data_IF_445033152676
#
_entry.id   IF_445033152676
#
_cell.length_a   1.000
_cell.length_b   1.000
_cell.length_c   1.000
_cell.angle_alpha   90.00
_cell.angle_beta   90.00
_cell.angle_gamma   90.00
#
_symmetry.space_group_name_H-M   'P 1'
#
loop_
_entity.id
_entity.type
_entity.pdbx_description
1 polymer ?
#
# COMPACT_ATOMS: atom_id res chain seq x y z
N UNK A 1 14.43 14.90 20.62
CA UNK A 1 13.50 13.99 19.51
C UNK A 1 14.17 12.23 19.91
N UNK A 2 12.91 11.38 20.70
CA UNK A 2 13.66 10.24 20.47
C UNK A 2 13.69 9.61 19.35
N UNK A 3 14.37 8.46 19.19
CA UNK A 3 15.17 7.68 17.89
C UNK A 3 13.53 7.60 17.57
N UNK A 4 13.80 6.74 15.68
CA UNK A 4 12.78 6.24 15.41
C UNK A 4 13.65 5.28 14.43
N UNK A 5 12.90 4.13 14.48
CA UNK A 5 13.33 3.00 13.69
C UNK A 5 12.60 2.31 12.69
N UNK A 6 12.85 1.48 12.09
CA UNK A 6 12.29 0.58 11.03
C UNK A 6 11.97 -0.84 11.50
N UNK A 7 10.72 -1.74 11.78
CA UNK A 7 11.10 -2.73 12.47
C UNK A 7 10.51 -3.54 11.39
N UNK A 8 10.63 -3.75 10.37
CA UNK A 8 11.21 -4.23 8.99
C UNK A 8 9.38 -4.72 8.92
N UNK A 9 8.20 -5.25 9.33
CA UNK A 9 7.23 -5.56 9.24
C UNK A 9 5.90 -4.57 10.08
N UNK A 10 5.06 -4.94 9.18
CA UNK A 10 3.53 -4.62 10.30
C UNK A 10 3.30 -5.15 11.41
N UNK A 11 3.40 -6.06 11.04
CA UNK A 11 2.91 -7.19 12.26
C UNK A 11 3.78 -6.66 13.76
N UNK A 12 5.36 -6.98 13.64
CA UNK A 12 6.42 -6.32 14.12
C UNK A 12 6.16 -4.83 15.11
N UNK A 13 5.67 -3.76 14.16
CA UNK A 13 5.30 -2.57 14.57
C UNK A 13 4.31 -2.68 15.53
N UNK A 14 3.57 -3.37 15.03
CA UNK A 14 2.44 -3.13 16.45
C UNK A 14 2.73 -3.92 17.57
N UNK A 15 3.35 -5.03 17.48
CA UNK A 15 3.59 -5.78 18.64
C UNK A 15 4.94 -5.06 19.69
N UNK A 16 5.87 -3.90 18.88
CA UNK A 16 6.51 -3.21 19.84
C UNK A 16 5.69 -2.14 20.26
N UNK A 17 4.48 -1.45 19.77
CA UNK A 17 3.86 -0.75 20.66
C UNK A 17 2.99 -1.33 21.46
N UNK A 18 1.87 -2.72 21.49
CA UNK A 18 1.57 -3.59 22.26
C UNK A 18 2.12 -3.65 23.73
N UNK A 19 3.59 -4.27 23.16
CA UNK A 19 4.84 -4.27 24.69
C UNK A 19 5.27 -2.96 25.29
N UNK A 20 4.96 -2.13 24.73
CA UNK A 20 5.17 -0.72 25.22
C UNK A 20 6.64 -0.41 24.79
N UNK A 21 7.30 -1.07 24.19
CA UNK A 21 8.50 -0.88 23.69
C UNK A 21 8.75 0.26 22.53
N UNK A 22 7.92 0.82 22.11
CA UNK A 22 7.49 2.25 21.57
C UNK A 22 6.18 2.91 21.83
N UNK A 23 6.12 3.95 21.67
CA UNK A 23 5.19 4.72 22.02
C UNK A 23 3.83 4.96 21.08
N UNK A 24 4.51 4.60 19.70
CA UNK A 24 3.64 5.02 18.31
C UNK A 24 4.11 3.83 17.60
N UNK A 25 3.50 3.73 16.55
CA UNK A 25 4.21 3.30 15.48
C UNK A 25 2.76 3.59 14.41
N UNK A 26 3.51 3.29 13.18
CA UNK A 26 2.91 3.69 11.51
C UNK A 26 3.06 2.45 11.32
N UNK A 27 1.65 1.66 10.66
CA UNK A 27 1.57 0.38 9.92
C UNK A 27 -0.10 0.25 9.14
N UNK A 28 -0.62 -0.48 7.99
CA UNK A 28 -1.47 -0.60 6.86
C UNK A 28 -2.86 -0.96 8.05
N UNK A 29 -3.51 -0.21 8.10
CA UNK A 29 -4.89 -0.30 8.99
C UNK A 29 -5.42 -2.03 8.32
N UNK A 30 -5.55 -2.09 7.35
CA UNK A 30 -5.98 -3.92 6.99
C UNK A 30 -4.76 -4.39 7.75
N UNK A 31 -3.93 -4.41 7.86
CA UNK A 31 -3.38 -5.16 8.84
C UNK A 31 -3.67 -5.38 10.04
N UNK A 32 -3.67 -3.95 11.09
CA UNK A 32 -4.40 -3.73 12.06
C UNK A 32 -5.34 -4.63 12.28
N UNK A 33 -6.19 -4.52 11.53
CA UNK A 33 -7.84 -4.88 11.77
C UNK A 33 -7.88 -6.79 11.40
N UNK A 34 -7.22 -7.09 10.97
CA UNK A 34 -7.09 -8.11 10.75
C UNK A 34 -6.23 -9.24 11.79
N UNK A 35 -5.27 -8.14 12.66
CA UNK A 35 -4.83 -8.66 14.21
C UNK A 35 -5.62 -9.03 15.06
N UNK A 36 -6.67 -7.58 15.28
CA UNK A 36 -7.19 -7.67 16.34
C UNK A 36 -8.45 -8.38 15.89
N UNK A 37 -9.20 -8.49 14.79
CA UNK A 37 -10.33 -9.62 14.55
C UNK A 37 -9.21 -10.80 14.37
N UNK A 38 -8.73 -11.65 14.35
CA UNK A 38 -8.09 -12.40 15.34
C UNK A 38 -7.55 -12.87 16.31
N UNK A 39 -7.78 -12.06 17.19
CA UNK A 39 -6.96 -12.16 18.77
C UNK A 39 -5.33 -12.18 18.88
N UNK A 40 -4.65 -11.22 17.75
CA UNK A 40 -3.54 -11.32 17.44
C UNK A 40 -2.88 -9.78 18.10
N UNK A 41 -3.60 -8.63 18.62
CA UNK A 41 -3.50 -7.44 18.86
C UNK A 41 -4.76 -7.36 19.77
N UNK A 42 -4.26 -6.53 21.38
CA UNK A 42 -5.18 -6.43 21.95
C UNK A 42 -5.30 -4.28 21.67
N UNK A 43 -6.68 -4.31 21.27
CA UNK A 43 -7.31 -3.08 20.33
C UNK A 43 -7.25 -2.02 22.00
N UNK A 44 -7.35 -2.50 23.28
CA UNK A 44 -7.10 -1.47 23.95
C UNK A 44 -5.98 -0.56 24.66
N UNK A 45 -4.42 -1.52 24.32
CA UNK A 45 -3.06 -1.48 24.45
C UNK A 45 -2.90 -0.72 23.13
N UNK A 46 -3.38 -0.56 22.18
CA UNK A 46 -2.76 -0.62 20.49
C UNK A 46 -4.14 0.31 20.04
N UNK A 47 -4.29 1.73 20.07
CA UNK A 47 -5.45 2.63 19.88
C UNK A 47 -4.96 3.39 18.77
N UNK A 48 -5.86 3.62 17.94
CA UNK A 48 -5.77 4.14 16.59
C UNK A 48 -5.74 5.82 17.01
N UNK A 49 -4.59 6.41 16.96
CA UNK A 49 -4.54 7.89 17.25
C UNK A 49 -4.68 8.69 15.85
N UNK A 50 -4.34 8.45 14.89
CA UNK A 50 -4.56 9.15 13.52
C UNK A 50 -4.60 8.21 12.32
N UNK A 51 -5.44 8.36 11.19
CA UNK A 51 -5.45 7.50 9.75
C UNK A 51 -5.15 8.80 8.86
N UNK A 52 -3.84 8.14 7.87
CA UNK A 52 -3.96 8.66 6.93
C UNK A 52 -4.84 9.40 5.78
N UNK A 53 -4.69 10.29 4.97
CA UNK A 53 -6.15 10.35 4.15
C UNK A 53 -5.66 9.54 3.04
N UNK A 54 -6.94 9.20 2.13
CA UNK A 54 -6.71 8.03 1.16
C UNK A 54 -5.50 8.60 -0.01
N UNK A 55 -4.94 8.01 -0.42
CA UNK A 55 -4.31 7.85 -1.38
C UNK A 55 -4.26 6.57 -2.30
N UNK A 56 -3.78 6.61 -3.40
CA UNK A 56 -3.84 5.42 -4.84
C UNK A 56 -3.01 4.52 -4.11
N UNK A 57 -3.78 3.03 -4.37
CA UNK A 57 -2.66 1.76 -3.61
C UNK A 57 -1.74 1.13 -4.83
N UNK A 58 -1.15 0.33 -4.26
CA UNK A 58 -0.33 -0.34 -5.20
C UNK A 58 -0.66 -0.09 -6.48
N UNK A 59 0.12 0.36 -7.93
CA UNK A 59 -0.31 -0.11 -8.72
C UNK A 59 0.93 -0.62 -9.89
N UNK A 60 1.00 -1.18 -11.46
CA UNK A 60 1.85 -2.07 -11.89
C UNK A 60 1.70 -0.93 -13.16
N UNK A 61 3.03 -0.61 -13.05
CA UNK A 61 3.42 0.37 -14.52
C UNK A 61 4.39 -0.80 -15.54
N UNK A 62 3.58 -0.33 -16.79
CA UNK A 62 4.47 -0.79 -17.97
C UNK A 62 5.42 0.13 -18.46
N UNK A 63 6.57 -0.72 -19.06
CA UNK A 63 7.33 0.36 -20.10
C UNK A 63 6.92 0.43 -20.77
N UNK A 64 6.90 1.62 -21.92
CA UNK A 64 6.76 1.98 -22.96
C UNK A 64 7.29 1.16 -24.23
N UNK A 65 8.38 0.71 -23.91
CA UNK A 65 9.27 -0.32 -24.61
C UNK A 65 8.48 -2.34 -24.85
N UNK A 66 6.93 -2.31 -24.25
CA UNK A 66 6.30 -3.10 -24.79
C UNK A 66 5.95 -3.19 -25.79
N UNK A 67 5.57 -2.04 -26.06
CA UNK A 67 4.50 -2.11 -27.38
C UNK A 67 5.39 -2.04 -28.84
N UNK A 68 6.94 -1.60 -28.61
CA UNK A 68 8.14 -1.91 -29.34
C UNK A 68 8.21 -3.38 -29.34
N UNK A 69 8.29 -3.80 -28.89
CA UNK A 69 8.40 -5.76 -28.52
C UNK A 69 7.41 -6.20 -29.01
N UNK A 70 6.05 -6.34 -27.86
CA UNK A 70 5.15 -6.81 -28.56
C UNK A 70 3.97 -6.39 -29.61
N UNK A 71 4.05 -5.02 -30.19
CA UNK A 71 3.24 -4.54 -31.30
C UNK A 71 2.41 -3.76 -30.55
N UNK A 72 2.00 -2.25 -30.87
CA UNK A 72 0.90 -1.61 -30.61
C UNK A 72 -0.38 -1.87 -30.43
N UNK A 73 -0.48 -0.82 -29.15
CA UNK A 73 -1.19 -1.12 -28.51
C UNK A 73 -1.16 -2.73 -27.35
N UNK A 74 -0.54 -2.88 -27.24
CA UNK A 74 -0.04 -4.05 -25.94
C UNK A 74 -0.69 -3.79 -24.93
N UNK A 75 0.11 -2.65 -24.43
CA UNK A 75 -0.26 -1.93 -23.28
C UNK A 75 -1.28 -2.06 -22.79
N UNK A 76 -2.29 -1.37 -23.54
CA UNK A 76 -3.88 -1.34 -23.54
C UNK A 76 -4.53 -2.52 -23.33
N UNK A 77 -4.21 -3.69 -24.35
CA UNK A 77 -4.93 -5.01 -24.06
C UNK A 77 -3.94 -5.63 -22.78
N UNK A 78 -3.05 -5.55 -21.92
CA UNK A 78 -2.51 -5.69 -21.08
C UNK A 78 -2.80 -5.40 -20.02
N UNK A 79 -3.58 -3.77 -19.95
CA UNK A 79 -4.26 -3.18 -18.99
C UNK A 79 -5.64 -3.64 -18.91
N UNK A 80 -5.95 -4.11 -19.79
CA UNK A 80 -7.34 -4.19 -19.91
C UNK A 80 -7.66 -5.52 -19.26
N UNK A 81 -6.88 -6.40 -20.19
CA UNK A 81 -6.80 -7.98 -19.36
C UNK A 81 -6.93 -7.92 -17.71
N UNK A 82 -6.18 -7.24 -17.14
CA UNK A 82 -5.72 -7.26 -15.81
C UNK A 82 -7.12 -6.79 -14.88
N UNK A 83 -7.84 -5.68 -15.81
CA UNK A 83 -9.06 -5.09 -15.06
C UNK A 83 -10.18 -5.97 -15.47
N UNK A 84 -9.90 -6.66 -16.41
CA UNK A 84 -11.12 -8.05 -16.79
C UNK A 84 -11.23 -9.16 -15.71
N UNK A 85 -10.29 -9.16 -14.85
CA UNK A 85 -9.98 -9.98 -13.92
C UNK A 85 -10.98 -10.13 -12.97
N UNK A 86 -11.72 -10.86 -12.79
CA UNK A 86 -13.02 -11.39 -11.60
C UNK A 86 -12.89 -12.14 -10.94
N UNK A 87 -12.00 -13.02 -10.98
CA UNK A 87 -11.16 -14.42 -10.39
C UNK A 87 -11.33 -13.86 -8.96
N UNK A 88 -11.97 -14.40 -8.00
CA UNK A 88 -12.02 -13.74 -6.81
C UNK A 88 -10.68 -14.63 -5.98
N UNK A 89 -10.43 -15.94 -6.10
CA UNK A 89 -9.37 -16.16 -5.08
C UNK A 89 -8.06 -15.65 -5.81
N UNK A 90 -7.83 -15.40 -7.26
CA UNK A 90 -6.74 -14.35 -8.05
C UNK A 90 -6.66 -12.93 -6.64
N UNK A 91 -7.98 -12.17 -6.97
CA UNK A 91 -8.09 -10.86 -6.03
C UNK A 91 -7.91 -11.15 -5.13
N UNK A 92 -8.47 -12.12 -4.15
CA UNK A 92 -7.82 -12.48 -2.76
C UNK A 92 -6.31 -12.50 -2.55
N UNK A 93 -5.88 -13.20 -3.13
CA UNK A 93 -4.11 -13.80 -3.12
C UNK A 93 -3.36 -12.18 -3.47
N UNK A 94 -4.03 -11.53 -4.02
CA UNK A 94 -3.56 -10.06 -4.22
C UNK A 94 -4.32 -8.64 -2.92
N UNK A 95 -4.58 -9.61 -1.91
CA UNK A 95 -5.58 -8.64 -1.10
C UNK A 95 -6.62 -7.91 -1.46
N UNK A 96 -7.06 -7.56 -2.87
CA UNK A 96 -8.11 -6.69 -3.63
C UNK A 96 -9.22 -7.65 -4.07
N UNK A 97 -10.74 -6.36 -3.90
CA UNK A 97 -11.86 -6.65 -4.52
C UNK A 97 -11.62 -6.62 -6.38
N UNK A 98 -10.71 -5.93 -6.46
CA UNK A 98 -10.97 -5.71 -8.09
C UNK A 98 -9.74 -4.65 -8.29
N UNK A 99 -9.39 -4.95 -9.61
CA UNK A 99 -7.96 -4.27 -10.39
C UNK A 99 -8.83 -2.77 -11.27
N UNK A 100 -8.56 -1.74 -10.58
CA UNK A 100 -8.78 -0.80 -11.54
C UNK A 100 -7.84 0.39 -12.24
N UNK A 101 -8.42 0.69 -13.48
CA UNK A 101 -7.29 1.78 -14.14
C UNK A 101 -6.95 2.37 -13.22
N UNK A 102 -5.70 3.18 -13.58
CA UNK A 102 -4.89 4.50 -13.38
C UNK A 102 -4.17 5.14 -13.77
N UNK A 103 -3.69 6.39 -13.40
CA UNK A 103 -3.28 7.27 -14.33
C UNK A 103 -2.59 7.97 -12.98
N UNK A 104 -1.21 8.45 -14.34
CA UNK A 104 -0.51 9.49 -12.96
C UNK A 104 -0.87 10.53 -12.14
N UNK A 105 -2.00 10.97 -12.46
CA UNK A 105 -2.56 12.70 -11.61
C UNK A 105 -3.10 11.68 -10.54
N UNK A 106 -3.75 10.34 -10.58
CA UNK A 106 -4.08 9.90 -9.52
C UNK A 106 -3.26 9.33 -8.40
N UNK A 107 -1.85 9.82 -8.59
CA UNK A 107 -1.01 9.61 -7.58
C UNK A 107 -0.04 10.91 -7.03
N UNK A 108 -0.45 12.04 -7.43
CA UNK A 108 0.17 13.30 -7.42
C UNK A 108 0.12 13.79 -5.99
N UNK A 109 -0.55 13.40 -4.83
CA UNK A 109 -0.46 13.84 -3.48
C UNK A 109 0.55 12.90 -3.00
N UNK A 110 1.33 11.86 -3.52
CA UNK A 110 2.26 10.91 -3.49
C UNK A 110 3.79 11.74 -4.02
N UNK A 111 3.13 12.38 -4.80
CA UNK A 111 4.49 12.62 -5.76
C UNK A 111 4.61 14.22 -5.05
N UNK A 112 3.64 15.10 -4.87
CA UNK A 112 3.94 16.38 -3.45
C UNK A 112 4.60 16.09 -2.31
N UNK A 113 3.89 14.71 -1.49
CA UNK A 113 4.83 14.79 -0.50
C UNK A 113 6.05 13.95 -1.03
N UNK A 114 6.24 12.85 -1.70
CA UNK A 114 8.07 12.94 -2.30
C UNK A 114 8.67 14.33 -2.13
N UNK A 115 8.20 15.43 -2.57
CA UNK A 115 8.91 16.45 -3.60
C UNK A 115 9.36 17.35 -2.05
N UNK A 116 8.09 17.52 -0.95
CA UNK A 116 7.98 18.24 0.10
C UNK A 116 9.58 17.30 0.57
N UNK A 117 9.76 16.62 0.78
CA UNK A 117 10.41 15.55 1.67
C UNK A 117 11.68 15.86 1.25
N UNK A 118 11.71 15.58 -0.36
CA UNK A 118 13.27 15.99 -1.02
C UNK A 118 13.58 14.61 -1.48
N UNK A 119 12.81 13.81 -1.50
CA UNK A 119 13.29 12.53 -2.47
C UNK A 119 12.77 12.40 -3.95
N UNK A 120 12.59 13.05 -4.59
CA UNK A 120 12.75 13.23 -6.37
C UNK A 120 13.70 14.10 -6.19
N UNK A 121 14.54 15.07 -5.61
CA UNK A 121 15.65 15.96 -5.62
C UNK A 121 16.90 15.30 -5.83
N UNK A 122 17.24 15.19 -6.74
CA UNK A 122 18.29 14.01 -7.48
C UNK A 122 18.47 15.07 -8.74
#
# INVERSE_FOLDING_TARGET
TKPFGFSGAHDKTAKLVESGAFEAGVLSYKKYDSMVESGKLDKEKCKIIWETPDYADYNWTAHPALDKIYGNGFIDKLQKALIDITDEELLKALTRSKIISAKNEDFKKIEDIANELGFLNN
#
